data_IF_917227014641
#
_entry.id   IF_917227014641
#
_cell.length_a   1.000
_cell.length_b   1.000
_cell.length_c   1.000
_cell.angle_alpha   90.00
_cell.angle_beta   90.00
_cell.angle_gamma   90.00
#
_symmetry.space_group_name_H-M   'P 1'
#
loop_
_entity.id
_entity.type
_entity.pdbx_description
1 polymer ?
#
# COMPACT_ATOMS: atom_id res chain seq x y z
N UNK A 1 47.27 1.21 -56.04
CA UNK A 1 46.74 1.49 -54.81
C UNK A 1 45.74 2.03 -54.56
N UNK A 2 45.20 1.45 -53.74
CA UNK A 2 43.41 1.47 -53.45
C UNK A 2 43.42 1.86 -52.77
N UNK A 3 42.82 3.44 -52.26
CA UNK A 3 42.64 4.14 -51.04
C UNK A 3 40.98 3.61 -50.51
N UNK A 4 41.54 2.95 -49.36
CA UNK A 4 40.50 2.61 -48.27
C UNK A 4 39.94 3.77 -48.00
N UNK A 5 37.97 3.97 -47.70
CA UNK A 5 37.60 4.85 -47.74
C UNK A 5 37.22 4.70 -45.77
N UNK A 6 37.46 5.84 -45.05
CA UNK A 6 37.35 5.39 -43.60
C UNK A 6 35.74 5.41 -43.36
N UNK A 7 35.03 4.06 -42.90
CA UNK A 7 33.88 3.78 -42.35
C UNK A 7 33.66 4.44 -41.22
N UNK A 8 32.46 5.63 -41.19
CA UNK A 8 31.89 6.24 -40.13
C UNK A 8 31.47 5.38 -39.21
N UNK A 9 31.88 5.66 -37.70
CA UNK A 9 31.68 4.72 -36.62
C UNK A 9 29.94 4.95 -36.45
N UNK A 10 29.47 3.62 -36.40
CA UNK A 10 27.73 3.52 -36.13
C UNK A 10 27.55 4.64 -34.52
N UNK A 11 27.12 5.48 -35.48
CA UNK A 11 26.18 6.25 -33.94
C UNK A 11 25.83 5.10 -33.27
N UNK A 12 25.85 5.30 -32.47
CA UNK A 12 25.71 4.73 -31.12
C UNK A 12 24.33 5.49 -30.97
N UNK A 13 23.17 5.20 -31.28
CA UNK A 13 22.09 6.17 -30.40
C UNK A 13 21.93 5.17 -29.09
N UNK A 14 22.82 6.29 -28.13
CA UNK A 14 22.57 5.72 -26.90
C UNK A 14 21.25 6.38 -26.53
N UNK A 15 20.64 5.65 -26.19
CA UNK A 15 19.26 5.61 -25.65
C UNK A 15 19.07 6.92 -24.23
N UNK A 16 18.39 7.62 -24.44
CA UNK A 16 19.21 8.42 -22.92
C UNK A 16 18.73 7.76 -21.46
N UNK A 17 18.33 6.72 -21.46
CA UNK A 17 18.06 5.81 -20.54
C UNK A 17 19.12 4.63 -20.19
N UNK A 18 20.22 4.75 -20.60
CA UNK A 18 21.49 3.95 -20.63
C UNK A 18 22.22 4.12 -19.16
N UNK A 19 22.16 5.43 -18.70
CA UNK A 19 22.65 5.35 -17.23
C UNK A 19 22.01 4.45 -16.34
N UNK A 20 22.54 3.54 -15.84
CA UNK A 20 22.16 2.43 -14.96
C UNK A 20 22.61 2.88 -13.32
N UNK A 21 21.65 3.16 -12.78
CA UNK A 21 22.13 3.83 -11.14
C UNK A 21 23.23 3.34 -10.87
N UNK A 22 24.20 3.63 -10.31
CA UNK A 22 25.44 2.88 -9.56
C UNK A 22 24.62 1.73 -8.45
N UNK A 23 25.04 0.83 -8.15
CA UNK A 23 24.82 -0.23 -7.83
C UNK A 23 24.73 0.12 -6.07
N UNK A 24 25.30 1.22 -5.33
CA UNK A 24 25.53 2.05 -4.15
C UNK A 24 24.21 2.94 -3.82
N UNK A 25 24.10 3.97 -4.96
CA UNK A 25 23.36 4.98 -5.56
C UNK A 25 22.05 4.12 -5.05
N UNK A 26 21.88 3.30 -5.61
CA UNK A 26 20.38 2.44 -6.03
C UNK A 26 20.34 1.84 -4.38
N UNK A 27 21.08 1.18 -3.22
CA UNK A 27 20.91 0.94 -2.32
C UNK A 27 21.00 1.80 -1.34
N UNK A 28 21.49 2.83 -1.56
CA UNK A 28 21.39 3.92 -0.58
C UNK A 28 20.19 4.81 -0.55
N UNK A 29 19.60 4.77 -2.02
CA UNK A 29 18.09 5.28 -2.19
C UNK A 29 17.36 4.52 -1.95
N UNK A 30 17.18 3.09 -1.89
CA UNK A 30 16.67 2.10 -1.07
C UNK A 30 16.10 2.77 0.34
N UNK A 31 17.63 2.75 0.84
CA UNK A 31 17.52 2.28 2.57
C UNK A 31 16.83 4.01 3.00
N UNK A 32 17.36 4.85 2.14
CA UNK A 32 16.97 6.42 2.65
C UNK A 32 15.29 6.42 2.11
N UNK A 33 14.48 5.91 1.19
CA UNK A 33 13.65 5.82 1.09
C UNK A 33 12.34 4.65 1.91
N UNK A 34 12.96 3.60 2.02
CA UNK A 34 12.55 2.81 3.05
C UNK A 34 12.15 3.67 4.67
N UNK A 35 13.27 3.78 4.83
CA UNK A 35 13.53 5.13 6.45
C UNK A 35 11.89 6.06 6.16
N UNK A 36 12.08 6.86 5.04
CA UNK A 36 11.39 7.79 4.76
C UNK A 36 9.50 7.45 4.82
N UNK A 37 9.59 6.19 4.23
CA UNK A 37 8.26 5.98 4.12
C UNK A 37 7.71 4.71 5.44
N UNK A 38 8.52 4.13 6.11
CA UNK A 38 8.37 4.15 7.78
C UNK A 38 8.03 4.94 8.33
N UNK A 39 8.99 6.22 8.67
CA UNK A 39 8.89 7.62 9.25
C UNK A 39 7.14 7.95 8.66
N UNK A 40 7.64 8.01 7.45
CA UNK A 40 5.80 8.83 7.10
C UNK A 40 4.52 7.81 7.62
N UNK A 41 4.89 6.53 7.18
CA UNK A 41 3.33 5.68 7.69
C UNK A 41 3.42 5.31 9.22
N UNK A 42 4.60 5.40 9.95
CA UNK A 42 4.29 5.61 11.45
C UNK A 42 3.69 6.59 12.16
N UNK A 43 4.12 8.13 11.55
CA UNK A 43 3.62 8.83 12.20
C UNK A 43 1.88 9.64 11.22
N UNK A 44 1.29 8.95 9.98
CA UNK A 44 0.07 8.75 9.78
C UNK A 44 -1.13 8.04 11.27
N UNK A 45 0.10 6.82 10.95
CA UNK A 45 -0.77 5.71 12.42
C UNK A 45 -0.95 6.56 13.84
N UNK A 46 -0.21 7.37 14.12
CA UNK A 46 -0.17 7.88 15.67
C UNK A 46 -0.78 9.20 15.31
N UNK A 47 -1.10 9.73 14.20
CA UNK A 47 -2.23 10.78 13.88
C UNK A 47 -3.15 10.32 14.27
N UNK A 48 -3.82 9.23 12.78
CA UNK A 48 -5.29 8.48 12.91
C UNK A 48 -5.55 7.95 14.27
N UNK A 49 -4.38 7.34 15.60
CA UNK A 49 -4.59 6.75 16.96
C UNK A 49 -4.99 8.11 17.63
N UNK A 50 -4.44 9.31 17.57
CA UNK A 50 -4.72 10.59 18.25
C UNK A 50 -6.36 11.31 18.11
N UNK A 51 -6.74 10.60 17.10
CA UNK A 51 -8.27 11.09 16.19
C UNK A 51 -9.02 9.77 17.02
N UNK A 52 -8.62 8.89 17.24
CA UNK A 52 -9.62 7.90 17.95
C UNK A 52 -9.53 8.49 19.25
N UNK A 53 -8.78 8.60 20.19
CA UNK A 53 -8.50 8.73 21.62
C UNK A 53 -9.41 10.61 21.47
N UNK A 54 -8.97 11.63 20.90
CA UNK A 54 -9.98 12.82 20.48
C UNK A 54 -11.31 12.78 20.32
N UNK A 55 -11.73 11.52 20.00
CA UNK A 55 -13.44 11.37 19.97
C UNK A 55 -13.96 11.14 21.60
N UNK A 56 -13.22 10.81 22.32
CA UNK A 56 -13.49 10.88 23.67
C UNK A 56 -14.63 10.07 24.27
N UNK A 57 -15.13 8.93 23.28
CA UNK A 57 -15.92 7.77 23.77
C UNK A 57 -17.12 7.64 22.89
N UNK A 58 -17.10 8.58 21.74
CA UNK A 58 -18.14 9.02 20.77
C UNK A 58 -18.16 7.60 19.62
N UNK A 59 -18.82 6.62 20.00
CA UNK A 59 -18.25 5.17 18.72
C UNK A 59 -18.24 5.48 17.05
N UNK A 60 -19.33 6.72 17.14
CA UNK A 60 -19.43 6.15 15.87
C UNK A 60 -18.14 7.40 15.04
N UNK A 61 -17.62 8.22 15.86
CA UNK A 61 -16.79 9.03 15.68
C UNK A 61 -15.65 8.28 15.41
N UNK A 62 -15.16 7.47 15.90
CA UNK A 62 -14.60 6.07 16.34
C UNK A 62 -14.08 5.20 15.24
N UNK A 63 -15.35 4.79 14.79
CA UNK A 63 -15.56 4.18 13.53
C UNK A 63 -15.24 4.81 12.61
N UNK A 64 -15.98 6.22 12.50
CA UNK A 64 -15.48 6.89 10.99
C UNK A 64 -13.84 7.02 11.08
N UNK A 65 -13.28 7.35 12.03
CA UNK A 65 -11.82 7.74 12.11
C UNK A 65 -10.86 6.24 11.37
N UNK A 66 -11.53 5.07 12.22
CA UNK A 66 -10.87 3.86 12.13
C UNK A 66 -10.74 3.60 10.50
N UNK A 67 -12.28 3.78 9.95
CA UNK A 67 -13.00 3.87 8.02
C UNK A 67 -11.85 4.57 7.41
N UNK A 68 -11.54 5.54 7.80
CA UNK A 68 -10.63 6.67 7.86
C UNK A 68 -9.13 5.92 7.49
N UNK A 69 -9.07 5.52 8.44
CA UNK A 69 -7.11 5.14 8.72
C UNK A 69 -7.09 3.61 7.20
N UNK A 70 -8.02 3.10 7.68
CA UNK A 70 -8.27 1.61 6.96
C UNK A 70 -8.03 2.56 5.20
N UNK A 71 -8.98 2.89 4.53
CA UNK A 71 -8.76 3.26 3.12
C UNK A 71 -7.81 4.25 2.99
N UNK A 72 -6.97 5.26 4.00
CA UNK A 72 -6.22 5.59 3.98
C UNK A 72 -4.86 4.72 3.65
N UNK A 73 -4.35 3.51 4.68
CA UNK A 73 -3.59 2.66 4.67
C UNK A 73 -3.73 2.10 3.05
N UNK A 74 -4.75 1.66 2.45
CA UNK A 74 -5.27 1.13 1.09
C UNK A 74 -4.14 1.80 0.02
N UNK A 75 -4.77 3.24 0.11
CA UNK A 75 -4.11 3.87 -0.83
C UNK A 75 -2.78 4.51 -0.35
N UNK A 76 -2.15 3.89 0.53
CA UNK A 76 -0.52 4.15 0.54
C UNK A 76 0.12 2.92 0.30
N UNK A 77 -0.38 1.40 0.40
CA UNK A 77 -0.22 0.59 -0.24
C UNK A 77 -0.50 0.69 -1.89
N UNK A 78 -1.23 1.44 -2.11
CA UNK A 78 -1.39 1.53 -4.01
C UNK A 78 -0.40 2.47 -4.61
N UNK A 79 0.62 3.13 -3.65
CA UNK A 79 1.38 4.47 -3.92
C UNK A 79 2.53 3.95 -4.14
N UNK A 80 2.87 2.72 -2.46
CA UNK A 80 4.58 1.95 -2.42
C UNK A 80 4.01 0.63 -3.89
N UNK A 81 3.45 0.23 -3.99
CA UNK A 81 3.18 -0.79 -5.48
C UNK A 81 3.57 -0.29 -6.68
N UNK A 82 3.05 1.41 -6.78
CA UNK A 82 3.13 2.24 -8.00
C UNK A 82 4.43 2.81 -8.21
N UNK A 83 5.41 2.92 -6.68
CA UNK A 83 7.23 3.25 -6.53
C UNK A 83 7.30 2.01 -7.12
N UNK A 84 7.41 1.43 -6.35
CA UNK A 84 8.18 -0.62 -6.65
C UNK A 84 7.94 -0.74 -8.61
N UNK A 85 6.95 -0.33 -8.95
CA UNK A 85 6.94 -0.19 -10.62
C UNK A 85 7.74 0.49 -11.45
N UNK A 86 7.83 1.76 -10.91
CA UNK A 86 8.21 2.59 -11.64
C UNK A 86 9.80 2.47 -11.02
N UNK A 87 10.49 1.93 -10.07
CA UNK A 87 11.68 1.59 -9.68
C UNK A 87 11.86 0.23 -10.54
N UNK A 88 11.01 -0.51 -11.27
CA UNK A 88 11.67 -1.57 -11.78
C UNK A 88 11.61 -1.03 -13.21
N UNK A 89 10.86 0.03 -13.54
CA UNK A 89 10.67 0.34 -15.09
C UNK A 89 12.05 1.44 -15.43
N UNK A 90 12.99 1.84 -13.96
CA UNK A 90 14.13 2.50 -13.83
C UNK A 90 15.18 2.19 -13.80
N UNK A 91 15.45 1.02 -13.52
CA UNK A 91 16.33 -0.27 -13.41
C UNK A 91 16.95 -0.29 -12.07
N UNK A 92 15.94 -0.19 -11.12
CA UNK A 92 16.59 0.07 -9.91
C UNK A 92 16.02 -1.23 -9.08
N UNK A 93 16.98 -1.96 -8.85
CA UNK A 93 16.53 -3.94 -8.64
C UNK A 93 16.35 -3.52 -7.08
N UNK A 94 17.11 -2.99 -6.32
CA UNK A 94 17.23 -2.77 -5.02
C UNK A 94 16.14 -1.53 -3.98
N UNK A 95 15.74 -0.45 -5.10
CA UNK A 95 14.92 0.50 -4.98
C UNK A 95 13.77 -0.64 -4.83
N UNK A 96 13.36 -1.06 -5.96
CA UNK A 96 12.12 -2.16 -6.63
C UNK A 96 11.59 -3.15 -4.92
N UNK A 97 12.96 -4.12 -4.97
CA UNK A 97 12.79 -4.78 -3.82
C UNK A 97 11.90 -4.22 -2.56
N UNK A 98 13.05 -2.85 -2.03
CA UNK A 98 12.43 -2.58 -0.82
C UNK A 98 11.15 -1.79 -0.39
N UNK A 99 10.85 -1.12 -1.54
CA UNK A 99 9.19 -0.61 -1.99
C UNK A 99 8.09 -2.09 -1.79
N UNK A 100 8.87 -3.48 -2.49
CA UNK A 100 7.84 -4.27 -2.17
C UNK A 100 7.88 -5.16 -1.17
N UNK A 101 9.09 -5.10 -0.38
CA UNK A 101 8.96 -5.24 1.46
C UNK A 101 8.08 -4.61 2.04
N UNK A 102 7.89 -3.40 2.12
CA UNK A 102 6.99 -2.24 2.53
C UNK A 102 5.87 -2.63 2.10
N UNK A 103 5.31 -2.68 1.33
CA UNK A 103 4.06 -3.28 0.63
C UNK A 103 3.35 -4.35 1.11
N UNK A 104 4.85 -5.35 1.13
CA UNK A 104 4.29 -6.42 1.85
C UNK A 104 4.01 -6.48 3.39
N UNK A 105 4.27 -5.03 4.07
CA UNK A 105 4.49 -5.31 5.61
C UNK A 105 3.30 -4.09 5.29
N UNK A 106 2.67 -3.30 4.84
CA UNK A 106 1.53 -2.24 4.84
C UNK A 106 0.52 -3.30 4.65
N UNK A 107 0.36 -4.64 3.55
CA UNK A 107 -0.27 -5.44 3.21
C UNK A 107 -0.98 -6.26 4.54
N UNK A 108 0.33 -6.44 5.44
CA UNK A 108 -0.23 -7.62 6.27
C UNK A 108 -0.75 -6.90 7.60
N UNK A 109 -0.36 -5.65 7.89
CA UNK A 109 -1.33 -4.35 8.68
C UNK A 109 -2.57 -3.97 8.13
N UNK A 110 -2.46 -3.60 7.11
CA UNK A 110 -4.11 -3.38 6.30
C UNK A 110 -5.15 -4.73 6.77
N UNK A 111 -4.48 -6.06 6.05
CA UNK A 111 -5.49 -7.21 6.45
C UNK A 111 -6.11 -7.36 7.90
N UNK A 112 -4.92 -6.92 8.55
CA UNK A 112 -5.01 -7.15 10.29
C UNK A 112 -6.21 -6.38 10.72
N UNK A 113 -6.28 -4.71 10.29
CA UNK A 113 -7.19 -3.80 10.45
C UNK A 113 -8.63 -4.32 9.75
N UNK A 114 -8.05 -4.39 8.53
CA UNK A 114 -10.19 -5.08 7.90
C UNK A 114 -10.10 -6.19 8.73
N UNK A 115 -9.49 -7.20 9.33
CA UNK A 115 -9.84 -8.21 9.97
C UNK A 115 -10.82 -7.89 11.25
N UNK A 116 -9.81 -7.24 12.08
CA UNK A 116 -10.47 -6.62 13.60
C UNK A 116 -12.14 -5.86 13.25
N UNK A 117 -11.75 -5.12 12.11
CA UNK A 117 -13.23 -4.11 11.83
C UNK A 117 -14.54 -4.97 11.22
N UNK A 118 -14.15 -6.31 10.32
CA UNK A 118 -14.95 -7.32 10.53
C UNK A 118 -15.35 -7.97 11.58
N UNK A 119 -14.25 -8.15 11.97
CA UNK A 119 -15.32 -9.08 13.55
C UNK A 119 -15.73 -8.07 14.63
N UNK A 120 -15.67 -6.83 14.92
CA UNK A 120 -16.51 -5.67 15.57
C UNK A 120 -17.57 -5.49 15.02
N UNK A 121 -17.62 -5.36 13.31
CA UNK A 121 -19.05 -4.92 12.89
C UNK A 121 -19.30 -6.08 11.66
N UNK A 122 -20.17 -7.22 12.80
CA UNK A 122 -20.51 -8.04 12.04
C UNK A 122 -21.31 -7.69 10.83
N UNK A 123 -21.82 -8.36 9.24
CA UNK A 123 -22.68 -7.84 8.36
C UNK A 123 -24.33 -7.75 8.61
N UNK A 124 -25.28 -6.99 8.76
CA UNK A 124 -26.19 -7.04 9.54
C UNK A 124 -26.69 -8.52 8.39
N UNK A 125 -28.37 -8.86 9.61
CA UNK A 125 -28.41 -10.12 9.13
C UNK A 125 -29.25 -10.28 8.05
N UNK A 126 -29.31 -11.15 7.11
CA UNK A 126 -30.10 -11.21 6.34
C UNK A 126 -31.48 -10.85 6.23
N UNK A 127 -32.57 -9.92 5.18
CA UNK A 127 -33.12 -9.47 5.45
C UNK A 127 -34.22 -10.29 5.20
N UNK A 128 -35.52 -10.66 5.76
CA UNK A 128 -35.92 -12.08 5.83
C UNK A 128 -36.83 -12.14 4.99
N UNK A 129 -36.61 -13.15 3.96
CA UNK A 129 -37.28 -14.26 2.35
C UNK A 129 -38.33 -14.71 2.99
N UNK A 130 -39.42 -15.16 2.12
CA UNK A 130 -40.19 -16.25 2.34
C UNK A 130 -38.95 -17.32 1.98
N UNK A 131 -39.33 -18.24 2.86
CA UNK A 131 -38.60 -19.34 3.79
C UNK A 131 -37.36 -19.10 4.69
N UNK A 132 -37.36 -17.71 5.45
CA UNK A 132 -35.95 -17.73 6.02
C UNK A 132 -36.52 -16.79 6.90
N UNK A 133 -36.79 -16.73 8.16
CA UNK A 133 -36.94 -15.79 9.27
C UNK A 133 -35.89 -15.73 9.98
N UNK A 134 -34.83 -14.76 10.07
CA UNK A 134 -33.78 -14.24 11.43
C UNK A 134 -34.45 -14.82 12.89
N UNK A 135 -33.92 -15.62 13.50
CA UNK A 135 -33.87 -16.04 14.87
C UNK A 135 -33.88 -14.76 16.08
N UNK A 136 -34.18 -13.74 15.92
CA UNK A 136 -33.42 -12.59 16.90
C UNK A 136 -34.04 -13.44 18.96
N UNK A 137 -32.78 -13.36 19.17
CA UNK A 137 -32.82 -13.97 20.84
C UNK A 137 -34.40 -12.67 21.30
N UNK A 138 -35.28 -13.48 21.78
CA UNK A 138 -36.58 -12.74 22.51
C UNK A 138 -37.74 -12.64 21.78
N UNK A 139 -37.48 -13.38 20.69
CA UNK A 139 -38.85 -13.13 19.47
C UNK A 139 -39.87 -13.84 19.56
N UNK A 140 -39.63 -15.29 20.14
CA UNK A 140 -40.43 -16.71 20.43
C UNK A 140 -40.86 -17.45 19.71
N UNK A 141 -40.25 -17.02 18.31
CA UNK A 141 -40.44 -17.72 17.63
C UNK A 141 -39.41 -17.75 16.21
N UNK A 142 -39.13 -19.41 15.91
CA UNK A 142 -38.01 -19.51 15.36
C UNK A 142 -38.85 -20.56 14.23
N UNK A 143 -39.22 -20.46 12.94
CA UNK A 143 -39.53 -21.19 12.30
C UNK A 143 -38.61 -21.39 10.62
#
# INVERSE_FOLDING_TARGET
MTQVLPEHPPRQRRWPWSHGTSRTSDVLAAIALFIAEAVFFAWSMFTSGMEGWAAQGDQDKIDAATLANIAWTEHFLYVLLALAGLAALSRAPWTAVSHLVAAGLVFTLLTGMQHEWDRTHPAPAPTPRAGYSPCYSGSGTCS
#
